data_IF_861151264604
#
_entry.id   IF_861151264604
#
_cell.length_a   1.000
_cell.length_b   1.000
_cell.length_c   1.000
_cell.angle_alpha   90.00
_cell.angle_beta   90.00
_cell.angle_gamma   90.00
#
_symmetry.space_group_name_H-M   'P 1'
#
loop_
_entity.id
_entity.type
_entity.pdbx_description
1 polymer ?
#
# COMPACT_ATOMS: atom_id res chain seq x y z
N UNK A 1 -2.05 -28.85 -18.53
CA UNK A 1 -1.37 -27.58 -18.60
C UNK A 1 -1.20 -27.27 -17.12
N UNK A 2 -0.11 -26.59 -17.01
CA UNK A 2 0.19 -26.32 -15.43
C UNK A 2 -0.34 -24.75 -15.43
N UNK A 3 -1.12 -24.60 -14.18
CA UNK A 3 -1.35 -23.14 -13.80
C UNK A 3 -0.13 -22.59 -14.09
N UNK A 4 -0.38 -21.17 -14.23
CA UNK A 4 0.65 -20.03 -14.13
C UNK A 4 0.61 -19.47 -12.73
N UNK A 5 1.94 -19.79 -12.12
CA UNK A 5 1.86 -19.49 -11.02
C UNK A 5 1.36 -17.95 -10.90
N UNK A 6 0.32 -17.33 -10.04
CA UNK A 6 0.27 -16.12 -9.60
C UNK A 6 0.84 -15.81 -8.74
N UNK A 7 2.12 -14.63 -9.41
CA UNK A 7 2.87 -14.21 -8.50
C UNK A 7 2.60 -13.36 -7.70
N UNK A 8 2.77 -13.76 -6.25
CA UNK A 8 2.20 -13.01 -4.98
C UNK A 8 3.41 -11.80 -5.15
N UNK A 9 2.56 -10.62 -4.81
CA UNK A 9 3.34 -9.21 -5.26
C UNK A 9 4.09 -9.00 -3.71
N UNK A 10 3.53 -9.70 -2.48
CA UNK A 10 4.21 -9.84 -1.38
C UNK A 10 3.00 -10.57 -0.50
N UNK A 11 4.05 -10.65 0.70
CA UNK A 11 3.45 -11.64 2.13
C UNK A 11 2.39 -10.72 3.16
N UNK A 12 0.92 -11.14 2.97
CA UNK A 12 0.47 -10.03 3.48
C UNK A 12 -1.76 -10.26 2.67
N UNK A 13 -1.93 -10.13 3.83
CA UNK A 13 -3.33 -9.83 3.16
C UNK A 13 -3.76 -8.44 2.31
N UNK A 14 -2.76 -7.26 2.49
CA UNK A 14 -3.20 -6.08 1.63
C UNK A 14 -1.78 -5.23 1.94
N UNK A 15 -0.86 -4.98 1.01
CA UNK A 15 0.15 -3.48 1.38
C UNK A 15 -0.62 -2.39 1.20
N UNK A 16 0.11 -1.33 1.65
CA UNK A 16 -0.78 0.00 1.27
C UNK A 16 -0.22 1.20 0.46
N UNK A 17 -0.14 2.18 -0.11
CA UNK A 17 0.38 3.02 -1.28
C UNK A 17 -0.48 3.94 -1.35
N UNK A 18 0.35 4.67 -2.13
CA UNK A 18 -0.49 6.42 -2.78
C UNK A 18 0.03 6.01 -4.44
N UNK A 19 -1.59 5.70 -4.83
CA UNK A 19 -1.39 5.46 -6.37
C UNK A 19 -2.67 7.39 -6.61
N UNK A 20 -2.11 6.94 -8.33
CA UNK A 20 -3.12 7.78 -9.32
C UNK A 20 -3.36 7.35 -10.71
N UNK A 21 -4.25 7.85 -10.84
CA UNK A 21 -4.71 7.84 -12.93
C UNK A 21 -3.06 8.88 -13.23
N UNK A 22 -3.05 8.30 -14.31
CA UNK A 22 -1.91 9.02 -14.71
C UNK A 22 -1.94 10.31 -15.09
N UNK A 23 -2.90 11.26 -15.21
CA UNK A 23 -2.93 12.55 -14.62
C UNK A 23 -4.03 13.08 -13.43
N UNK A 24 -4.10 12.04 -12.38
CA UNK A 24 -5.13 12.39 -11.36
C UNK A 24 -4.40 13.15 -9.92
N UNK A 25 -5.07 12.77 -9.22
CA UNK A 25 -4.35 13.46 -7.42
C UNK A 25 -4.87 11.95 -6.97
N UNK A 26 -3.25 11.74 -6.50
CA UNK A 26 -2.85 10.62 -5.32
C UNK A 26 -3.49 10.47 -4.43
N UNK A 27 -4.55 8.88 -4.43
CA UNK A 27 -4.97 8.64 -2.95
C UNK A 27 -4.29 7.37 -2.75
N UNK A 28 -4.77 7.18 -1.38
CA UNK A 28 -4.78 6.26 -0.50
C UNK A 28 -5.11 5.05 -0.84
N UNK A 29 -4.56 3.62 -1.03
CA UNK A 29 -5.46 2.50 -1.38
C UNK A 29 -4.65 0.98 -0.99
N UNK A 30 -5.42 0.14 -0.07
CA UNK A 30 -4.83 -1.13 0.15
C UNK A 30 -4.54 -2.06 -1.08
N UNK A 31 -3.56 -2.53 -1.48
CA UNK A 31 -3.01 -2.97 -2.93
C UNK A 31 -3.56 -4.99 -2.16
N UNK A 32 -4.01 -5.10 -2.86
CA UNK A 32 -4.17 -6.77 -2.48
C UNK A 32 -3.36 -7.97 -3.68
N UNK A 33 -2.67 -8.65 -2.62
CA UNK A 33 -1.54 -9.82 -3.71
C UNK A 33 -1.82 -10.28 -4.96
N UNK A 34 -2.95 -10.35 -5.67
CA UNK A 34 -3.11 -9.92 -7.21
C UNK A 34 -2.99 -9.06 -7.72
N UNK A 35 -2.38 -7.89 -7.32
CA UNK A 35 -2.07 -6.65 -8.07
C UNK A 35 -3.68 -5.80 -8.26
N UNK A 36 -4.79 -5.92 -7.28
CA UNK A 36 -5.42 -5.17 -7.35
C UNK A 36 -5.48 -3.85 -6.42
N UNK A 37 -6.04 -2.65 -6.72
CA UNK A 37 -6.13 -1.86 -5.59
C UNK A 37 -7.76 -1.09 -5.66
N UNK A 38 -7.68 -0.61 -4.20
CA UNK A 38 -9.12 0.00 -3.83
C UNK A 38 -9.18 1.44 -3.30
N UNK A 39 -9.74 2.03 -4.08
CA UNK A 39 -9.95 3.36 -3.40
C UNK A 39 -10.55 3.92 -2.35
N UNK A 40 -9.36 4.16 -1.11
CA UNK A 40 -9.91 4.02 -0.04
C UNK A 40 -11.19 5.27 0.86
N UNK A 41 -10.88 6.46 -0.03
CA UNK A 41 -11.67 7.84 0.29
C UNK A 41 -13.02 7.35 -0.29
N UNK A 42 -13.40 6.98 -1.80
CA UNK A 42 -14.80 6.18 -2.08
C UNK A 42 -15.04 5.12 -1.32
N UNK A 43 -14.35 4.14 -0.75
CA UNK A 43 -14.78 2.94 0.15
C UNK A 43 -14.81 3.24 1.64
N UNK A 44 -14.43 4.38 2.24
CA UNK A 44 -14.71 4.31 3.51
C UNK A 44 -15.88 5.41 3.43
N UNK A 45 -16.11 6.30 2.43
CA UNK A 45 -16.64 7.41 2.65
C UNK A 45 -16.15 8.75 2.91
N UNK A 46 -14.85 8.86 2.96
CA UNK A 46 -14.34 10.16 3.84
C UNK A 46 -13.40 10.45 2.71
N UNK A 47 -13.59 12.23 2.85
CA UNK A 47 -13.24 13.16 1.94
C UNK A 47 -12.05 13.21 1.66
N UNK A 48 -11.21 13.08 3.36
CA UNK A 48 -9.65 13.23 3.18
C UNK A 48 -9.03 12.21 3.76
N UNK A 49 -9.03 10.66 3.17
CA UNK A 49 -7.68 9.96 3.70
C UNK A 49 -6.25 10.03 3.02
N UNK A 50 -5.55 10.24 3.77
CA UNK A 50 -4.35 9.72 3.62
C UNK A 50 -3.56 8.68 3.99
N UNK A 51 -1.82 8.30 3.31
CA UNK A 51 -1.59 6.99 4.28
C UNK A 51 -0.95 7.50 6.01
N UNK A 52 -0.83 8.68 5.56
CA UNK A 52 -0.21 8.92 6.94
C UNK A 52 -1.17 9.35 8.00
N UNK A 53 -2.69 9.99 7.84
CA UNK A 53 -3.81 9.74 8.91
C UNK A 53 -3.64 8.44 9.24
N UNK A 54 -4.06 6.96 8.36
CA UNK A 54 -4.14 5.85 8.64
C UNK A 54 -2.49 5.82 9.61
N UNK A 55 -1.86 5.84 9.25
CA UNK A 55 -0.43 5.32 9.88
C UNK A 55 -0.55 5.82 11.15
N UNK A 56 -1.06 7.36 11.72
CA UNK A 56 -1.47 7.85 12.69
C UNK A 56 -2.56 7.60 13.75
N UNK A 57 -3.58 6.98 13.11
CA UNK A 57 -4.68 5.76 14.07
C UNK A 57 -4.74 4.17 13.79
N UNK A 58 -3.38 4.11 13.67
CA UNK A 58 -3.49 2.60 12.95
C UNK A 58 -4.33 1.57 13.48
N UNK A 59 -4.21 1.75 15.37
CA UNK A 59 -4.92 0.27 15.54
C UNK A 59 -6.85 0.51 15.93
N UNK A 60 -6.51 1.17 15.47
CA UNK A 60 -8.29 2.16 14.73
C UNK A 60 -8.70 1.49 13.09
N UNK A 61 -7.86 1.62 12.77
CA UNK A 61 -7.60 1.53 10.99
C UNK A 61 -7.61 0.22 10.90
N UNK A 62 -6.81 -0.94 11.34
CA UNK A 62 -6.17 -1.78 11.09
C UNK A 62 -7.42 -2.96 10.70
N UNK A 63 -8.18 -2.87 11.66
CA UNK A 63 -9.20 -3.86 11.49
C UNK A 63 -10.47 -3.55 10.11
N UNK A 64 -10.77 -2.43 10.33
CA UNK A 64 -11.52 -1.80 8.89
C UNK A 64 -10.86 -2.21 7.89
N UNK A 65 -9.56 -1.98 7.85
CA UNK A 65 -8.94 -2.20 6.15
C UNK A 65 -8.95 -3.75 6.35
N UNK A 66 -8.65 -4.49 6.87
CA UNK A 66 -8.76 -6.15 6.94
C UNK A 66 -9.62 -6.62 6.46
N UNK A 67 -11.12 -5.86 6.91
CA UNK A 67 -12.32 -5.94 6.85
C UNK A 67 -12.66 -5.58 5.04
N UNK A 68 -12.32 -4.40 4.53
CA UNK A 68 -12.29 -3.78 3.37
C UNK A 68 -11.38 -5.10 2.16
N UNK A 69 -10.26 -5.72 2.49
CA UNK A 69 -9.53 -6.47 1.90
C UNK A 69 -10.48 -7.68 1.85
N UNK A 70 -11.35 -8.16 2.83
CA UNK A 70 -11.86 -9.48 2.62
C UNK A 70 -13.48 -9.23 1.79
N UNK A 71 -13.33 -8.15 1.54
CA UNK A 71 -14.84 -7.77 0.18
C UNK A 71 -14.30 -8.12 -1.04
N UNK A 72 -14.68 -9.33 -1.29
CA UNK A 72 -15.00 -9.16 -2.63
C UNK A 72 -15.34 -8.22 -3.76
N UNK A 73 -16.68 -8.07 -3.45
CA UNK A 73 -17.78 -6.90 -3.94
C UNK A 73 -16.97 -5.46 -3.89
N UNK A 74 -15.91 -5.33 -3.42
CA UNK A 74 -15.52 -3.73 -3.17
C UNK A 74 -15.27 -3.62 -4.96
N UNK A 75 -15.08 -2.33 -5.27
CA UNK A 75 -14.48 -1.82 -6.90
C UNK A 75 -12.81 -2.01 -6.78
N UNK A 76 -12.88 -3.07 -6.93
CA UNK A 76 -11.78 -3.30 -6.96
C UNK A 76 -10.46 -2.97 -8.58
N UNK A 77 -10.01 -2.22 -8.53
CA UNK A 77 -9.64 -1.84 -10.08
C UNK A 77 -8.07 -2.44 -10.50
N UNK A 78 -7.74 -2.82 -11.40
CA UNK A 78 -6.08 -3.10 -11.56
C UNK A 78 -5.28 -2.58 -11.40
N UNK A 79 -3.73 -2.87 -11.00
CA UNK A 79 -2.75 -1.92 -10.48
C UNK A 79 -2.43 -1.05 -12.25
N UNK A 80 -2.48 -1.94 -13.12
CA UNK A 80 -1.68 -1.53 -14.33
C UNK A 80 -2.42 -0.45 -15.01
N UNK A 81 -1.87 0.49 -15.17
CA UNK A 81 -2.00 1.93 -15.82
C UNK A 81 -2.23 3.17 -14.67
N UNK A 82 -2.06 2.72 -13.24
CA UNK A 82 -2.03 3.67 -12.35
C UNK A 82 -0.62 4.16 -12.65
N UNK A 83 -0.07 4.90 -11.39
CA UNK A 83 1.56 5.48 -11.22
C UNK A 83 1.40 5.27 -9.81
N UNK A 84 2.54 4.88 -9.38
CA UNK A 84 2.59 4.40 -7.87
C UNK A 84 3.75 5.76 -7.18
N UNK A 85 3.23 6.51 -6.28
CA UNK A 85 3.77 7.60 -5.61
C UNK A 85 4.47 7.27 -4.63
N UNK A 86 5.53 7.79 -3.41
CA UNK A 86 5.75 7.74 -2.16
C UNK A 86 5.04 7.50 -1.17
N UNK A 87 4.63 6.06 -0.80
CA UNK A 87 3.80 5.86 0.04
C UNK A 87 3.04 6.32 1.39
N UNK A 88 3.84 7.45 1.91
CA UNK A 88 4.03 8.51 2.67
C UNK A 88 4.83 9.39 3.10
N UNK A 89 3.52 11.06 2.99
CA UNK A 89 4.46 12.30 2.36
C UNK A 89 5.18 12.40 3.94
N UNK A 90 6.27 12.77 2.65
CA UNK A 90 7.63 13.32 3.56
C UNK A 90 7.46 14.75 4.87
N UNK A 91 8.02 14.10 6.45
CA UNK A 91 7.92 14.99 7.34
C UNK A 91 9.38 15.42 7.83
N UNK A 92 9.97 14.37 8.54
CA UNK A 92 11.23 14.28 9.17
C UNK A 92 11.76 13.38 8.28
N UNK A 93 12.67 12.86 7.63
CA UNK A 93 13.49 11.67 7.71
C UNK A 93 14.85 11.56 8.16
N UNK A 94 14.55 10.82 9.08
CA UNK A 94 16.06 10.17 9.72
C UNK A 94 16.85 8.62 8.88
N UNK A 95 17.20 8.58 8.47
CA UNK A 95 18.24 7.48 7.64
C UNK A 95 18.94 7.42 8.84
N UNK A 96 18.83 5.95 8.99
CA UNK A 96 19.62 4.56 9.79
C UNK A 96 20.59 3.68 8.71
N UNK A 97 21.39 3.76 8.14
CA UNK A 97 22.05 3.22 7.82
C UNK A 97 23.12 1.56 9.07
N UNK A 98 22.52 0.29 8.34
CA UNK A 98 23.71 -0.44 9.09
C UNK A 98 22.64 -1.19 10.22
N UNK A 99 21.72 -2.44 9.97
CA UNK A 99 21.19 -2.73 10.59
C UNK A 99 21.63 -4.77 10.31
N UNK A 100 22.36 -4.96 9.62
CA UNK A 100 22.78 -6.26 9.41
C UNK A 100 24.58 -6.04 10.14
N UNK A 101 25.35 -6.72 10.91
CA UNK A 101 26.82 -6.60 11.18
C UNK A 101 27.60 -6.73 10.30
N UNK A 102 27.01 -7.70 8.96
CA UNK A 102 27.62 -8.34 7.50
C UNK A 102 28.11 -7.10 6.60
N UNK A 103 27.39 -5.74 6.90
CA UNK A 103 27.88 -5.15 5.90
C UNK A 103 28.84 -3.87 6.74
N UNK A 104 29.84 -4.03 7.95
CA UNK A 104 30.63 -3.49 8.50
C UNK A 104 31.98 -3.93 8.17
N UNK A 105 32.20 -5.35 7.45
CA UNK A 105 33.50 -5.69 6.72
C UNK A 105 34.15 -5.27 5.59
N UNK A 106 32.78 -4.86 4.43
CA UNK A 106 33.11 -4.06 2.90
C UNK A 106 33.38 -3.03 2.90
N UNK A 107 33.46 -2.40 4.02
CA UNK A 107 33.57 -0.76 4.18
C UNK A 107 34.57 -0.23 4.65
N UNK A 108 35.89 -0.65 4.99
CA UNK A 108 36.98 -0.58 6.20
C UNK A 108 38.05 -0.83 5.66
#
# INVERSE_FOLDING_TARGET
>A
MKPAATSVLFAGPFALGTLSAPDGVPFPLPITPDGRALDLPTALGEQVVTIRTLLESWNEEMPRLRALAAVERAVWQPLEGLRVHASVEPRQILQLGLQRTRCVEESA
#
